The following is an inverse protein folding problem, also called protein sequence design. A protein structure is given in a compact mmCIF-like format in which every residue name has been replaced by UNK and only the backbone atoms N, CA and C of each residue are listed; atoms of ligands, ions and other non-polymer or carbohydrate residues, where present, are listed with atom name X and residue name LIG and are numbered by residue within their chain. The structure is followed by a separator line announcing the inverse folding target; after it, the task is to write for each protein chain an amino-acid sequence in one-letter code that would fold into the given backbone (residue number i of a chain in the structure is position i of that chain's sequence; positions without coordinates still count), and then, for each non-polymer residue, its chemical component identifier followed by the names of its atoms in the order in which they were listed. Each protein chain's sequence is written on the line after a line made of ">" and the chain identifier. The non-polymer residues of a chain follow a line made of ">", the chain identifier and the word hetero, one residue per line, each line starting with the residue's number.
data_IF_574084325963
#
_entry.id   IF_574084325963
#
_cell.length_a   1.000
_cell.length_b   1.000
_cell.length_c   1.000
_cell.angle_alpha   90.00
_cell.angle_beta   90.00
_cell.angle_gamma   90.00
#
_symmetry.space_group_name_H-M   'P 1'
#
loop_
_entity.id
_entity.type
_entity.pdbx_description
1 polymer ?
#
# COMPACT_ATOMS: atom_id res chain seq x y z
N UNK A 1 -4.45 -7.57 33.72
CA UNK A 1 -5.29 -7.57 32.20
C UNK A 1 -3.94 -7.72 31.20
N UNK A 2 -4.57 -9.35 30.30
CA UNK A 2 -3.61 -9.65 29.56
C UNK A 2 -2.96 -8.46 28.39
N UNK A 3 -1.96 -8.32 28.29
CA UNK A 3 -1.21 -7.56 26.75
C UNK A 3 -2.02 -7.93 25.81
N UNK A 4 -2.86 -6.82 24.95
CA UNK A 4 -3.37 -7.17 23.36
C UNK A 4 -1.88 -6.94 22.85
N UNK A 5 -2.21 -8.29 21.57
CA UNK A 5 -0.96 -8.23 20.50
C UNK A 5 -1.07 -7.31 19.91
N UNK A 6 0.55 -6.80 19.85
CA UNK A 6 1.09 -5.67 18.77
C UNK A 6 -0.38 -5.57 17.59
N UNK A 7 -0.17 -6.57 16.74
CA UNK A 7 -1.36 -6.92 15.74
C UNK A 7 -2.17 -6.02 15.64
N UNK A 8 -3.09 -6.41 16.82
CA UNK A 8 -4.15 -6.02 16.89
C UNK A 8 -4.04 -4.36 17.45
N UNK A 9 -3.33 -3.95 18.21
CA UNK A 9 -3.07 -2.28 18.23
C UNK A 9 -2.36 -1.56 17.35
N UNK A 10 -2.14 -1.97 16.13
CA UNK A 10 -1.70 -1.43 14.93
C UNK A 10 -2.77 -2.16 14.00
N UNK A 11 -3.32 -2.83 13.42
CA UNK A 11 -4.20 -2.90 12.89
C UNK A 11 -5.41 -2.74 13.04
N UNK A 12 -5.79 -2.29 14.19
CA UNK A 12 -7.31 -2.02 14.37
C UNK A 12 -8.05 -0.44 14.59
N UNK A 13 -7.02 0.50 14.36
CA UNK A 13 -7.17 1.80 14.00
C UNK A 13 -7.39 2.03 12.40
N UNK A 14 -6.12 1.26 11.77
CA UNK A 14 -5.98 1.22 10.21
C UNK A 14 -7.09 0.34 9.62
N UNK A 15 -7.81 -0.87 9.85
CA UNK A 15 -9.42 -1.01 9.70
C UNK A 15 -10.54 -0.17 10.11
N UNK A 16 -10.58 0.46 11.45
CA UNK A 16 -11.35 0.90 11.65
C UNK A 16 -11.66 2.03 10.88
N UNK A 17 -10.42 3.29 10.42
CA UNK A 17 -10.18 4.05 9.69
C UNK A 17 -10.92 3.91 8.07
N UNK A 18 -10.19 2.17 7.35
CA UNK A 18 -10.60 2.04 6.02
C UNK A 18 -11.54 1.79 6.11
N UNK A 19 -13.04 1.48 7.30
CA UNK A 19 -14.28 1.04 7.80
C UNK A 19 -14.63 2.40 7.47
N UNK A 20 -14.52 3.31 7.71
CA UNK A 20 -15.12 4.55 7.36
C UNK A 20 -15.25 4.88 5.95
N UNK A 21 -14.20 4.92 5.45
CA UNK A 21 -13.74 5.19 4.08
C UNK A 21 -14.15 3.93 2.65
N UNK A 22 -15.52 3.20 3.67
CA UNK A 22 -16.01 1.99 3.04
C UNK A 22 -14.83 1.31 1.96
N UNK A 23 -13.75 1.05 1.99
CA UNK A 23 -12.40 -0.05 2.07
C UNK A 23 -12.73 -1.30 2.14
N UNK A 24 -12.95 -1.55 4.05
CA UNK A 24 -12.66 -2.78 4.09
C UNK A 24 -13.59 -2.92 4.99
N UNK A 25 -14.57 -4.47 4.67
CA UNK A 25 -16.13 -4.69 5.51
C UNK A 25 -15.86 -5.16 7.17
N UNK A 26 -15.00 -5.49 7.50
CA UNK A 26 -14.49 -5.81 8.91
C UNK A 26 -14.52 -5.06 10.06
N UNK A 27 -14.72 -5.53 10.94
CA UNK A 27 -15.02 -4.65 12.34
C UNK A 27 -13.92 -5.27 13.57
N UNK A 28 -13.32 -4.16 14.23
CA UNK A 28 -13.10 -4.56 15.74
C UNK A 28 -13.70 -5.10 16.50
N UNK A 29 -13.60 -6.18 16.95
CA UNK A 29 -14.47 -6.88 18.66
C UNK A 29 -13.90 -6.95 19.70
N UNK A 30 -14.40 -6.61 20.88
CA UNK A 30 -13.71 -6.33 22.07
C UNK A 30 -12.88 -8.02 23.06
N UNK A 31 -13.37 -8.92 22.13
CA UNK A 31 -13.43 -10.70 22.68
C UNK A 31 -12.73 -10.80 21.12
N UNK A 32 -12.64 -12.55 21.13
CA UNK A 32 -12.44 -13.26 20.43
C UNK A 32 -13.03 -13.90 19.73
N UNK A 33 -13.45 -13.54 18.29
CA UNK A 33 -12.32 -13.46 17.40
C UNK A 33 -12.22 -11.85 17.11
N UNK A 34 -11.41 -11.67 17.47
CA UNK A 34 -10.97 -9.73 17.49
C UNK A 34 -11.21 -9.08 16.04
N UNK A 35 -11.75 -9.50 15.62
CA UNK A 35 -12.36 -9.14 14.19
C UNK A 35 -13.49 -9.72 13.48
N UNK A 36 -14.51 -8.84 13.46
CA UNK A 36 -15.45 -9.80 12.52
C UNK A 36 -16.08 -8.96 11.03
N UNK A 37 -16.88 -10.02 10.32
CA UNK A 37 -17.48 -9.15 9.21
C UNK A 37 -18.65 -7.91 10.03
N UNK A 38 -18.74 -7.05 9.39
CA UNK A 38 -19.92 -5.75 9.88
C UNK A 38 -20.84 -5.67 8.49
N UNK A 39 -22.35 -6.26 8.62
CA UNK A 39 -23.16 -6.38 7.68
C UNK A 39 -23.29 -4.79 7.08
N UNK A 40 -23.49 -3.83 8.41
CA UNK A 40 -23.22 -1.94 8.05
C UNK A 40 -22.23 -1.76 7.09
N UNK A 41 -20.98 -2.13 7.24
CA UNK A 41 -19.94 -1.70 6.65
C UNK A 41 -19.87 -2.82 5.70
N UNK A 42 -20.15 -3.64 5.16
CA UNK A 42 -20.51 -4.50 3.66
C UNK A 42 -21.19 -3.87 3.04
N UNK A 43 -23.06 -3.61 3.55
CA UNK A 43 -23.40 -2.55 2.37
C UNK A 43 -22.75 -1.21 2.11
N UNK A 44 -22.31 -0.53 3.16
CA UNK A 44 -21.42 1.00 3.02
C UNK A 44 -20.22 0.41 1.50
N UNK A 45 -19.35 0.07 1.91
CA UNK A 45 -19.10 -0.68 0.77
C UNK A 45 -18.77 -0.94 -0.45
N UNK A 46 -19.87 -2.23 -0.63
CA UNK A 46 -20.88 -1.65 -1.86
C UNK A 46 -21.33 -1.03 -2.35
N UNK A 47 -21.76 0.32 -1.79
CA UNK A 47 -22.47 1.50 -2.07
C UNK A 47 -21.43 2.18 -3.15
N UNK A 48 -20.17 2.32 -1.94
CA UNK A 48 -19.38 3.35 -2.58
C UNK A 48 -18.72 2.69 -3.54
N UNK A 49 -18.53 1.22 -3.71
CA UNK A 49 -18.32 0.22 -5.39
C UNK A 49 -19.55 0.78 -6.40
N UNK A 50 -20.59 0.66 -6.06
CA UNK A 50 -21.43 1.03 -7.21
C UNK A 50 -21.13 2.68 -7.58
N UNK A 51 -20.76 3.43 -6.72
CA UNK A 51 -20.60 4.91 -6.69
C UNK A 51 -19.40 4.88 -8.08
N UNK A 52 -17.86 4.21 -7.27
CA UNK A 52 -17.04 4.21 -8.15
C UNK A 52 -17.14 3.06 -10.04
N UNK A 53 -18.06 2.39 -9.68
CA UNK A 53 -19.05 1.99 -10.85
C UNK A 53 -19.10 3.17 -12.13
N UNK A 54 -20.31 3.76 -11.48
CA UNK A 54 -20.75 4.73 -12.11
C UNK A 54 -20.10 5.72 -12.01
N UNK A 55 -18.69 5.99 -12.26
CA UNK A 55 -18.20 7.39 -12.34
C UNK A 55 -17.21 6.68 -13.73
N UNK A 56 -16.46 5.23 -12.86
CA UNK A 56 -15.55 4.87 -14.08
C UNK A 56 -16.59 4.46 -15.58
N UNK A 57 -17.71 3.99 -15.17
CA UNK A 57 -18.39 4.56 -16.87
C UNK A 57 -18.46 5.81 -16.91
N UNK A 58 -18.81 6.66 -16.40
CA UNK A 58 -18.50 8.05 -17.07
C UNK A 58 -17.68 8.47 -17.04
N UNK A 59 -16.08 8.12 -16.55
CA UNK A 59 -14.96 8.55 -17.54
C UNK A 59 -14.91 7.68 -18.80
N UNK A 60 -15.37 6.77 -19.03
CA UNK A 60 -15.44 5.99 -20.20
C UNK A 60 -16.24 6.96 -21.03
N UNK A 61 -17.62 7.64 -20.88
CA UNK A 61 -17.90 8.07 -21.69
C UNK A 61 -17.08 9.76 -22.28
N UNK A 62 -16.15 10.16 -21.17
CA UNK A 62 -15.72 11.07 -21.00
C UNK A 62 -14.61 11.06 -22.67
N UNK A 63 -13.90 10.02 -22.19
CA UNK A 63 -12.68 9.65 -23.28
C UNK A 63 -13.66 9.29 -24.23
N UNK A 64 -14.63 9.03 -24.56
CA UNK A 64 -14.89 8.45 -26.08
C UNK A 64 -15.44 10.11 -26.57
N UNK A 65 -16.43 11.09 -25.62
CA UNK A 65 -16.34 12.69 -26.06
C UNK A 65 -15.05 13.35 -26.24
N UNK A 66 -13.78 12.96 -25.60
CA UNK A 66 -12.76 13.63 -25.82
C UNK A 66 -11.97 13.29 -27.01
N UNK A 67 -12.09 12.19 -27.71
CA UNK A 67 -11.45 11.38 -28.74
C UNK A 67 -10.72 12.09 -29.92
N UNK A 68 -11.73 13.00 -30.45
CA UNK A 68 -11.40 14.05 -31.37
C UNK A 68 -10.90 15.43 -30.48
N UNK A 69 -10.71 15.77 -29.82
CA UNK A 69 -9.97 16.97 -28.71
C UNK A 69 -8.69 16.49 -28.86
N UNK A 70 -7.94 17.84 -27.87
CA UNK A 70 -6.52 17.76 -28.00
C UNK A 70 -5.75 16.54 -27.47
N UNK A 71 -4.59 16.25 -27.78
CA UNK A 71 -4.06 14.69 -26.86
C UNK A 71 -4.35 14.99 -25.56
N UNK A 72 -3.80 16.36 -25.29
CA UNK A 72 -4.45 16.51 -23.57
C UNK A 72 -4.94 16.31 -23.05
N UNK A 73 -6.68 16.65 -23.28
CA UNK A 73 -7.74 16.67 -23.27
C UNK A 73 -8.03 14.95 -23.21
N UNK A 74 -7.57 13.99 -24.09
CA UNK A 74 -7.32 12.60 -24.22
C UNK A 74 -6.23 12.07 -22.46
N UNK A 75 -5.13 12.53 -22.44
CA UNK A 75 -4.77 12.54 -21.25
C UNK A 75 -5.26 12.28 -20.00
N UNK A 76 -5.89 13.46 -19.81
CA UNK A 76 -6.74 14.17 -18.85
C UNK A 76 -7.95 13.18 -18.55
N UNK A 77 -9.03 12.56 -19.40
CA UNK A 77 -9.91 11.98 -19.48
C UNK A 77 -9.27 10.45 -19.08
N UNK A 78 -8.27 9.74 -19.79
CA UNK A 78 -7.65 8.66 -19.95
C UNK A 78 -7.22 8.68 -18.15
N UNK A 79 -6.61 9.71 -17.33
CA UNK A 79 -6.64 9.34 -16.23
C UNK A 79 -7.10 9.52 -15.20
N UNK A 80 -8.54 10.27 -15.30
CA UNK A 80 -9.93 9.86 -15.00
C UNK A 80 -10.08 8.56 -14.61
N UNK A 81 -10.21 8.22 -15.92
CA UNK A 81 -10.27 6.57 -15.99
C UNK A 81 -10.07 5.42 -15.64
N UNK A 82 -8.13 5.74 -15.28
CA UNK A 82 -7.54 4.84 -14.53
C UNK A 82 -7.70 4.81 -13.39
N UNK A 83 -7.46 5.87 -12.86
CA UNK A 83 -7.72 6.70 -11.17
C UNK A 83 -9.20 5.70 -10.57
N UNK A 84 -10.53 5.53 -11.22
CA UNK A 84 -11.48 5.53 -10.75
C UNK A 84 -11.54 3.37 -10.86
N UNK A 85 -10.64 3.39 -12.02
CA UNK A 85 -10.51 1.89 -12.45
C UNK A 85 -9.77 1.42 -11.04
N UNK A 86 -8.26 2.02 -10.51
CA UNK A 86 -8.13 1.32 -9.39
C UNK A 86 -8.98 1.74 -8.32
N UNK A 87 -9.63 2.64 -7.75
CA UNK A 87 -10.33 2.67 -6.33
C UNK A 87 -11.33 1.57 -6.69
N UNK A 88 -11.87 1.13 -7.87
CA UNK A 88 -13.15 -0.08 -7.90
C UNK A 88 -12.36 -1.11 -7.34
N UNK A 89 -11.25 -1.64 -8.35
CA UNK A 89 -10.28 -2.69 -7.96
C UNK A 89 -9.92 -2.93 -6.56
N UNK A 90 -9.40 -1.60 -5.82
CA UNK A 90 -9.16 -1.80 -4.55
C UNK A 90 -10.05 -2.20 -3.80
N UNK A 91 -11.78 -1.22 -4.04
CA UNK A 91 -12.82 -1.69 -3.02
C UNK A 91 -13.10 -3.50 -3.44
N UNK A 92 -13.61 -3.60 -4.40
CA UNK A 92 -13.92 -5.47 -4.89
C UNK A 92 -12.78 -6.23 -4.39
N UNK A 93 -11.69 -5.34 -4.34
CA UNK A 93 -10.41 -6.82 -3.58
C UNK A 93 -11.02 -7.03 -2.29
N UNK A 94 -10.89 -5.76 -1.69
CA UNK A 94 -11.29 -6.10 -0.30
C UNK A 94 -12.65 -6.76 0.18
N UNK A 95 -13.78 -6.29 -0.83
CA UNK A 95 -14.96 -6.90 -0.68
C UNK A 95 -15.10 -8.44 -0.78
N UNK A 96 -14.47 -8.96 -1.69
CA UNK A 96 -14.14 -10.46 -2.55
C UNK A 96 -13.16 -11.25 -0.86
N UNK A 97 -11.96 -10.28 -0.80
CA UNK A 97 -11.30 -11.39 -0.03
C UNK A 97 -11.40 -11.07 1.38
N UNK A 98 -12.38 -10.72 1.96
CA UNK A 98 -12.77 -10.36 3.46
C UNK A 98 -12.99 -11.53 4.02
N UNK A 99 -13.17 -12.55 3.54
CA UNK A 99 -13.10 -14.02 4.46
C UNK A 99 -11.75 -14.09 4.72
N UNK A 100 -10.72 -13.95 3.74
CA UNK A 100 -9.21 -14.68 3.72
C UNK A 100 -8.87 -13.55 3.83
N UNK A 101 -8.53 -12.28 4.45
CA UNK A 101 -8.08 -11.06 4.91
C UNK A 101 -8.35 -11.04 6.91
N UNK A 102 -9.75 -11.71 7.08
CA UNK A 102 -10.16 -12.20 8.69
C UNK A 102 -9.49 -13.46 8.90
N UNK A 103 -9.50 -14.25 8.07
CA UNK A 103 -8.24 -15.91 8.72
C UNK A 103 -6.99 -15.38 8.70
N UNK A 104 -6.54 -14.74 7.87
CA UNK A 104 -5.43 -14.16 7.85
C UNK A 104 -4.65 -13.23 8.99
N UNK A 105 -5.81 -12.53 9.59
CA UNK A 105 -5.91 -11.29 10.77
C UNK A 105 -5.33 -12.60 11.89
N UNK A 106 -6.66 -13.50 12.09
CA UNK A 106 -5.99 -14.62 12.89
C UNK A 106 -5.13 -15.31 13.25
N UNK A 107 -4.87 -16.05 11.87
CA UNK A 107 -3.13 -16.61 12.19
C UNK A 107 -2.56 -15.99 12.36
N UNK A 108 -2.52 -14.53 12.27
CA UNK A 108 -1.77 -12.58 12.59
C UNK A 108 -1.44 -12.92 13.85
N UNK A 109 -2.56 -13.23 14.33
CA UNK A 109 -2.22 -13.09 15.99
C UNK A 109 -1.83 -14.36 16.67
N UNK A 110 -2.09 -15.36 16.19
CA UNK A 110 -2.00 -16.82 16.86
C UNK A 110 -0.59 -17.11 16.44
N UNK A 111 -0.21 -16.98 15.47
CA UNK A 111 1.52 -16.60 14.86
C UNK A 111 2.32 -15.50 15.99
N UNK A 112 1.71 -14.26 16.40
CA UNK A 112 2.31 -13.50 17.04
C UNK A 112 2.36 -14.00 18.50
N UNK A 113 1.64 -14.87 19.16
CA UNK A 113 1.45 -15.56 20.22
C UNK A 113 2.37 -16.47 20.43
N UNK A 114 2.88 -16.87 19.59
CA UNK A 114 3.96 -18.03 19.17
C UNK A 114 5.42 -17.12 19.21
N UNK A 115 5.80 -16.02 18.59
CA UNK A 115 6.67 -15.06 18.60
C UNK A 115 6.94 -14.56 19.77
N UNK A 116 5.63 -14.23 20.80
CA UNK A 116 5.59 -13.63 22.15
C UNK A 116 6.13 -14.19 23.46
N UNK A 117 5.89 -15.72 22.80
CA UNK A 117 6.73 -16.88 23.74
C UNK A 117 8.09 -16.87 24.10
N UNK A 118 8.39 -16.39 22.67
CA UNK A 118 10.09 -16.39 21.98
C UNK A 118 10.54 -15.26 22.25
N UNK A 119 10.04 -14.10 23.00
CA UNK A 119 10.32 -13.27 23.75
C UNK A 119 10.73 -12.12 21.92
N UNK A 120 10.14 -12.18 20.76
CA UNK A 120 10.10 -11.93 19.77
C UNK A 120 9.12 -10.89 19.68
N UNK A 121 9.38 -9.10 20.18
CA UNK A 121 8.44 -8.21 19.60
C UNK A 121 8.79 -7.10 18.79
N UNK A 122 7.62 -6.67 18.59
CA UNK A 122 7.96 -5.21 17.23
C UNK A 122 8.59 -4.45 18.28
N UNK A 123 8.50 -3.77 19.77
CA UNK A 123 9.05 -2.95 19.97
C UNK A 123 8.73 -1.65 20.12
N UNK A 124 8.83 -0.46 20.84
CA UNK A 124 7.98 0.82 20.46
C UNK A 124 8.21 1.36 19.41
N UNK A 125 9.51 1.67 18.79
CA UNK A 125 10.26 2.38 18.23
C UNK A 125 9.36 1.86 16.76
N UNK A 126 8.88 0.52 16.54
CA UNK A 126 8.37 -0.07 14.89
C UNK A 126 7.27 0.51 15.04
N UNK A 127 6.40 0.36 16.45
CA UNK A 127 5.10 1.07 16.54
C UNK A 127 5.14 2.27 16.35
N UNK A 128 5.95 3.07 16.82
CA UNK A 128 5.87 4.79 15.88
C UNK A 128 5.84 5.06 14.89
N UNK A 129 6.83 3.95 14.28
CA UNK A 129 7.26 4.22 12.37
C UNK A 129 5.87 3.73 11.90
N UNK A 130 5.39 2.82 11.96
CA UNK A 130 4.27 2.71 11.49
C UNK A 130 2.86 3.79 11.82
N UNK A 131 2.61 4.13 12.94
CA UNK A 131 2.09 5.20 13.33
C UNK A 131 2.61 6.61 12.83
N UNK A 132 3.53 6.80 12.62
CA UNK A 132 4.41 8.21 11.92
C UNK A 132 3.75 7.26 10.41
N UNK A 133 4.10 6.36 9.82
CA UNK A 133 3.58 6.34 8.15
C UNK A 133 1.92 6.62 8.16
N UNK A 134 1.36 6.04 8.62
CA UNK A 134 0.08 5.65 8.77
C UNK A 134 -0.50 7.26 8.70
N UNK A 135 -0.31 8.11 9.42
CA UNK A 135 -0.47 9.58 9.77
C UNK A 135 -0.14 10.40 8.81
N UNK A 136 1.43 10.38 8.69
CA UNK A 136 2.07 11.23 7.42
C UNK A 136 1.24 10.66 5.78
N UNK A 137 0.92 9.79 6.08
CA UNK A 137 -0.14 9.27 4.32
C UNK A 137 -0.94 9.71 4.17
N UNK A 138 -1.99 9.73 5.43
CA UNK A 138 -3.35 10.45 5.48
C UNK A 138 -2.98 12.38 5.38
N UNK A 139 -2.01 12.80 6.27
CA UNK A 139 -2.13 13.78 5.80
C UNK A 139 -1.58 14.20 4.47
N UNK A 140 -0.79 13.90 4.13
CA UNK A 140 -0.20 14.11 2.75
C UNK A 140 -1.32 14.02 1.70
N UNK A 141 -2.10 12.68 1.52
CA UNK A 141 -2.85 12.39 0.86
C UNK A 141 -3.96 13.26 0.62
N UNK A 142 -4.50 14.10 1.67
CA UNK A 142 -5.37 15.54 2.09
C UNK A 142 -4.55 16.76 1.70
N UNK A 143 -3.83 16.65 1.59
CA UNK A 143 -2.83 18.21 1.59
C UNK A 143 -3.52 18.43 -0.18
N UNK A 144 -3.25 17.75 -1.00
CA UNK A 144 -3.79 18.44 -2.30
C UNK A 144 -5.21 18.78 -2.35
N UNK A 145 -6.17 18.48 -1.64
CA UNK A 145 -7.37 18.92 -1.22
C UNK A 145 -7.39 19.82 -0.76
N UNK A 146 -6.70 19.97 0.45
CA UNK A 146 -7.16 21.26 1.19
C UNK A 146 -6.16 22.27 0.52
N UNK A 147 -5.10 21.90 -0.11
CA UNK A 147 -4.70 23.27 -0.91
C UNK A 147 -5.38 23.54 -2.04
N UNK A 148 -6.19 23.20 -2.82
CA UNK A 148 -7.57 23.20 -3.58
C UNK A 148 -8.57 24.04 -2.74
N UNK A 149 -9.18 23.52 -1.75
CA UNK A 149 -10.16 24.17 -0.71
C UNK A 149 -9.97 25.44 -0.55
N UNK A 150 -8.47 25.77 0.03
CA UNK A 150 -7.86 27.31 0.18
C UNK A 150 -7.87 28.09 -1.09
N UNK A 151 -7.28 27.62 -2.18
CA UNK A 151 -7.48 28.57 -2.96
C UNK A 151 -8.58 28.93 -3.79
N UNK A 152 -9.76 28.03 -3.81
CA UNK A 152 -11.14 28.15 -4.28
C UNK A 152 -11.55 29.07 -3.01
N UNK A 153 -11.25 29.19 -1.87
CA UNK A 153 -12.21 29.95 -0.90
C UNK A 153 -11.46 31.29 -0.65
N UNK A 154 -9.81 31.16 -1.39
CA UNK A 154 -9.22 32.79 -1.22
C UNK A 154 -9.92 33.66 -2.28
N UNK A 155 -10.11 33.19 -3.59
CA UNK A 155 -10.65 33.50 -5.00
C UNK A 155 -12.04 33.63 -5.08
N UNK A 156 -12.75 32.89 -4.51
CA UNK A 156 -14.58 33.58 -4.04
C UNK A 156 -14.94 34.54 -3.62
N UNK A 157 -15.60 35.20 -4.34
CA UNK A 157 -16.43 36.27 -3.57
C UNK A 157 -17.24 35.75 -3.01
N UNK A 158 -18.33 34.99 -3.15
CA UNK A 158 -19.51 34.13 -2.12
C UNK A 158 -19.27 32.91 -2.45
N UNK A 159 -19.98 32.16 -1.78
CA UNK A 159 -19.98 30.66 -1.16
C UNK A 159 -20.44 29.72 -2.50
N UNK A 160 -22.04 30.30 -3.67
CA UNK A 160 -21.40 29.89 -4.57
C UNK A 160 -20.54 29.87 -5.97
N UNK A 161 -19.79 30.61 -5.63
CA UNK A 161 -18.37 30.99 -6.43
C UNK A 161 -17.67 29.79 -5.90
N UNK A 162 -17.15 29.53 -4.59
CA UNK A 162 -16.38 28.48 -4.18
C UNK A 162 -17.14 27.35 -4.80
N UNK A 163 -18.25 27.00 -4.98
CA UNK A 163 -18.69 25.45 -5.03
C UNK A 163 -18.39 25.63 -7.20
N UNK A 164 -18.33 26.37 -7.27
CA UNK A 164 -18.17 26.49 -8.81
C UNK A 164 -16.56 26.85 -8.95
N UNK A 165 -15.73 27.45 -8.68
CA UNK A 165 -14.57 27.10 -8.52
C UNK A 165 -14.01 25.75 -7.68
N UNK A 166 -14.65 25.15 -7.22
CA UNK A 166 -13.86 23.86 -6.53
C UNK A 166 -14.37 22.59 -7.88
N UNK A 167 -15.81 22.88 -7.99
CA UNK A 167 -15.97 21.88 -9.51
C UNK A 167 -14.86 22.06 -10.73
N UNK A 168 -14.68 23.36 -10.93
CA UNK A 168 -13.95 23.94 -11.77
C UNK A 168 -12.49 23.01 -11.68
N UNK A 169 -11.72 23.10 -10.84
CA UNK A 169 -10.67 22.92 -10.47
C UNK A 169 -10.76 21.37 -9.88
N UNK A 170 -11.40 21.10 -9.75
CA UNK A 170 -11.52 18.97 -9.46
C UNK A 170 -11.57 18.51 -10.94
N UNK A 171 -12.33 19.39 -11.79
CA UNK A 171 -12.59 18.71 -13.25
C UNK A 171 -11.54 19.41 -13.92
N UNK A 172 -10.18 19.61 -13.35
CA UNK A 172 -9.28 20.32 -13.75
C UNK A 172 -9.64 21.26 -15.20
N UNK A 173 -10.42 22.22 -15.13
CA UNK A 173 -11.12 23.01 -15.96
C UNK A 173 -12.08 22.34 -17.11
N UNK A 174 -11.91 21.21 -17.06
CA UNK A 174 -12.94 20.64 -18.23
C UNK A 174 -14.78 21.15 -17.72
N UNK A 175 -15.04 21.71 -18.92
CA UNK A 175 -16.34 22.32 -18.37
C UNK A 175 -17.40 21.43 -18.33
N UNK A 176 -18.13 21.13 -17.14
CA UNK A 176 -18.73 20.20 -16.77
C UNK A 176 -20.22 20.54 -16.50
N UNK A 177 -20.65 22.06 -17.41
CA UNK A 177 -21.93 22.71 -17.42
C UNK A 177 -22.57 22.10 -18.15
N UNK A 178 -22.43 21.36 -19.39
CA UNK A 178 -23.39 20.52 -20.39
C UNK A 178 -24.11 19.67 -19.76
N UNK A 179 -23.35 18.71 -18.86
CA UNK A 179 -23.55 17.43 -17.95
C UNK A 179 -24.74 17.51 -16.68
N UNK A 180 -24.09 19.09 -15.89
CA UNK A 180 -24.90 19.19 -14.52
C UNK A 180 -25.79 20.24 -14.67
N UNK A 181 -26.10 21.26 -15.51
CA UNK A 181 -27.05 22.05 -15.71
C UNK A 181 -26.79 23.01 -14.55
N UNK A 182 -28.41 23.15 -13.87
CA UNK A 182 -28.34 24.05 -12.52
C UNK A 182 -27.97 23.45 -10.97
N UNK A 183 -27.52 22.13 -11.23
CA UNK A 183 -27.89 20.95 -10.15
C UNK A 183 -26.11 21.32 -9.80
N UNK A 184 -25.49 22.71 -10.21
CA UNK A 184 -24.02 22.62 -9.81
C UNK A 184 -23.52 22.38 -8.28
N UNK A 185 -23.79 22.91 -7.22
CA UNK A 185 -23.62 23.00 -5.94
C UNK A 185 -23.99 21.68 -4.88
N UNK A 186 -24.67 21.06 -5.51
CA UNK A 186 -25.20 19.32 -5.50
C UNK A 186 -24.24 18.60 -6.03
N UNK A 187 -23.75 18.47 -7.07
CA UNK A 187 -23.00 17.55 -7.70
C UNK A 187 -21.15 18.12 -7.09
N UNK A 188 -21.24 19.41 -6.86
CA UNK A 188 -19.35 20.07 -5.99
C UNK A 188 -19.61 19.24 -4.99
N UNK A 189 -20.29 19.33 -4.38
CA UNK A 189 -20.53 18.59 -2.55
C UNK A 189 -20.22 17.25 -2.85
N UNK A 190 -20.59 16.50 -3.83
CA UNK A 190 -20.97 14.95 -4.18
C UNK A 190 -19.62 14.89 -4.56
N UNK A 191 -18.85 15.27 -5.84
CA UNK A 191 -17.65 15.31 -6.66
C UNK A 191 -16.48 15.55 -5.07
N UNK A 192 -16.28 16.21 -4.09
CA UNK A 192 -15.56 16.52 -2.99
C UNK A 192 -15.96 15.22 -2.42
N UNK A 193 -16.95 14.61 -2.02
CA UNK A 193 -16.80 13.32 -1.40
C UNK A 193 -16.42 12.63 -1.63
N UNK A 194 -16.90 11.89 -2.99
CA UNK A 194 -16.19 10.87 -3.90
C UNK A 194 -14.54 11.08 -3.92
N UNK A 195 -14.05 12.16 -4.31
CA UNK A 195 -12.27 12.09 -4.25
C UNK A 195 -11.87 11.96 -2.87
N UNK A 196 -12.48 12.74 -1.87
CA UNK A 196 -12.46 12.32 -0.61
C UNK A 196 -12.06 10.75 -0.35
N UNK A 197 -13.25 9.63 -0.68
CA UNK A 197 -13.34 8.35 -0.92
C UNK A 197 -11.99 7.61 -1.26
N UNK A 198 -12.34 8.19 -2.70
CA UNK A 198 -11.44 8.14 -3.73
C UNK A 198 -9.51 7.94 -3.18
N UNK A 199 -9.00 8.82 -2.32
CA UNK A 199 -8.14 9.63 -2.37
C UNK A 199 -7.70 8.37 -1.06
N UNK A 200 -8.27 7.90 -0.04
CA UNK A 200 -7.97 6.88 0.77
C UNK A 200 -8.21 5.76 0.19
N UNK A 201 -9.11 5.08 -0.88
CA UNK A 201 -9.10 3.74 -1.84
C UNK A 201 -7.31 3.85 -2.58
N UNK A 202 -7.08 4.74 -3.14
CA UNK A 202 -6.17 5.21 -4.19
C UNK A 202 -4.36 4.59 -3.03
N UNK A 203 -4.91 5.28 -2.20
CA UNK A 203 -3.52 5.12 -1.13
C UNK A 203 -3.56 3.80 -0.50
N UNK A 204 -4.68 2.98 -0.40
CA UNK A 204 -4.66 1.80 0.52
C UNK A 204 -3.49 0.88 0.27
N UNK A 205 -3.74 0.50 -1.07
CA UNK A 205 -2.26 -0.33 -1.75
C UNK A 205 -0.53 0.22 -1.09
N UNK A 206 -0.25 1.27 -1.01
CA UNK A 206 0.85 1.09 -0.95
C UNK A 206 0.76 1.32 0.53
N UNK A 207 0.07 1.94 1.57
CA UNK A 207 0.10 1.66 2.54
C UNK A 207 0.19 0.28 3.40
N UNK A 208 -0.76 -0.54 2.69
CA UNK A 208 -0.18 -2.12 3.12
C UNK A 208 0.71 -2.23 2.68
N UNK A 209 1.11 -2.39 2.04
CA UNK A 209 2.58 -2.86 1.43
C UNK A 209 3.47 -2.77 2.77
N UNK A 210 4.08 -0.79 2.96
CA UNK A 210 4.28 -0.20 3.69
C UNK A 210 4.49 -1.27 5.32
N UNK A 211 3.17 -0.94 5.67
CA UNK A 211 2.96 -1.64 6.87
C UNK A 211 3.54 -3.10 7.45
N UNK A 212 3.15 -3.85 6.11
CA UNK A 212 2.73 -5.35 6.47
C UNK A 212 4.22 -5.40 6.25
N UNK A 213 5.54 -4.81 5.44
CA UNK A 213 7.08 -5.08 4.94
C UNK A 213 7.85 -4.59 5.80
N UNK A 214 7.44 -3.67 7.45
CA UNK A 214 7.94 -2.98 8.06
C UNK A 214 7.76 -4.02 9.54
N UNK A 215 6.28 -4.53 9.86
CA UNK A 215 6.15 -5.81 10.42
C UNK A 215 6.58 -7.09 10.33
N UNK A 216 6.48 -7.73 9.06
CA UNK A 216 7.40 -8.65 8.98
C UNK A 216 8.81 -8.62 8.84
N UNK A 217 9.35 -7.34 8.72
CA UNK A 217 10.61 -7.07 8.52
C UNK A 217 11.33 -7.33 9.63
N UNK A 218 10.40 -6.55 11.09
CA UNK A 218 10.86 -6.68 12.52
C UNK A 218 11.39 -7.81 13.01
N UNK A 219 9.80 -9.02 12.62
CA UNK A 219 9.81 -9.79 13.49
C UNK A 219 11.47 -10.83 12.98
N UNK A 220 11.62 -10.98 11.71
CA UNK A 220 12.55 -11.55 11.04
C UNK A 220 14.22 -11.08 11.36
N UNK A 221 14.21 -9.93 11.96
CA UNK A 221 15.55 -8.92 12.38
C UNK A 221 15.96 -9.35 13.69
N UNK A 222 14.41 -9.70 14.59
CA UNK A 222 15.07 -9.87 15.78
C UNK A 222 15.32 -11.92 15.45
N UNK A 223 14.26 -12.26 15.14
CA UNK A 223 14.43 -13.58 14.78
C UNK A 223 15.75 -13.90 14.45
N UNK A 224 16.52 -13.62 13.54
CA UNK A 224 18.02 -13.62 13.09
C UNK A 224 18.93 -12.99 14.18
N UNK A 225 18.41 -12.18 15.44
CA UNK A 225 19.31 -11.51 16.04
C UNK A 225 19.50 -12.93 17.43
N UNK A 226 18.24 -13.25 17.52
CA UNK A 226 18.14 -14.73 18.59
C UNK A 226 19.02 -15.77 17.56
N UNK A 227 18.78 -15.78 16.35
CA UNK A 227 19.56 -16.77 15.44
C UNK A 227 21.18 -16.66 15.73
N UNK A 228 21.33 -15.38 15.97
CA UNK A 228 22.83 -15.06 16.35
C UNK A 228 23.52 -15.66 17.02
N UNK A 229 22.90 -14.96 18.16
CA UNK A 229 23.47 -14.81 20.02
C UNK A 229 23.68 -16.65 20.59
N UNK A 230 23.05 -17.82 19.26
CA UNK A 230 22.81 -18.90 20.11
C UNK A 230 24.04 -19.97 18.73
N UNK A 231 24.99 -19.57 19.53
CA UNK A 231 26.51 -20.35 18.75
C UNK A 231 26.97 -21.81 19.65
N UNK A 232 26.01 -21.95 20.69
CA UNK A 232 26.38 -23.27 21.24
C UNK A 232 24.23 -23.85 21.60
N UNK A 233 23.57 -23.21 20.58
CA UNK A 233 22.29 -23.57 21.68
C UNK A 233 22.32 -25.34 21.52
N UNK A 234 21.22 -25.58 22.42
CA UNK A 234 20.88 -26.76 22.31
C UNK A 234 20.16 -27.42 21.03
N UNK A 235 19.96 -28.80 21.33
CA UNK A 235 18.90 -29.45 20.08
C UNK A 235 17.52 -28.60 20.38
N UNK A 236 16.84 -28.33 21.70
CA UNK A 236 15.65 -28.10 21.81
C UNK A 236 15.53 -26.82 21.54
N UNK A 237 16.77 -25.86 21.58
CA UNK A 237 16.76 -24.48 21.85
C UNK A 237 16.43 -24.14 19.77
N UNK A 238 17.26 -25.21 19.40
CA UNK A 238 16.98 -25.26 17.52
C UNK A 238 15.89 -25.34 16.75
N UNK A 239 15.52 -26.42 17.43
CA UNK A 239 13.78 -26.76 17.21
C UNK A 239 12.76 -26.13 17.58
N UNK A 240 13.21 -24.80 19.13
CA UNK A 240 12.05 -23.91 18.83
C UNK A 240 12.22 -22.75 17.88
N UNK A 241 13.58 -22.20 17.54
CA UNK A 241 13.55 -21.16 16.42
C UNK A 241 13.34 -21.69 15.22
N UNK A 242 13.50 -22.97 14.91
CA UNK A 242 12.98 -23.56 13.80
C UNK A 242 11.31 -23.79 13.33
N UNK A 243 10.68 -23.77 14.63
CA UNK A 243 9.46 -23.31 14.79
C UNK A 243 8.77 -22.06 14.72
N UNK A 244 9.29 -21.23 15.06
CA UNK A 244 9.43 -19.98 15.18
C UNK A 244 9.81 -19.30 13.52
N UNK A 245 11.00 -19.76 13.10
CA UNK A 245 10.89 -19.56 11.20
C UNK A 245 10.30 -20.13 10.47
N UNK A 246 9.54 -21.36 10.60
CA UNK A 246 8.65 -21.78 9.51
C UNK A 246 7.13 -21.17 10.22
N UNK A 247 6.78 -20.76 11.29
CA UNK A 247 5.30 -20.02 11.44
C UNK A 247 5.72 -18.33 10.78
N UNK A 248 6.87 -17.47 10.97
CA UNK A 248 7.30 -16.42 10.17
C UNK A 248 7.45 -17.02 8.45
N UNK A 249 7.35 -17.76 8.26
CA UNK A 249 7.69 -18.13 6.81
C UNK A 249 6.27 -18.27 6.15
N UNK A 250 5.30 -18.93 6.77
CA UNK A 250 4.24 -19.24 6.55
C UNK A 250 2.97 -18.29 6.43
N UNK A 251 3.72 -17.13 7.82
CA UNK A 251 2.63 -15.57 7.67
C UNK A 251 2.92 -15.18 6.22
N UNK A 252 4.26 -14.93 6.10
CA UNK A 252 4.98 -14.09 4.90
C UNK A 252 4.32 -14.35 3.55
N UNK A 253 3.81 -15.91 3.62
CA UNK A 253 3.60 -16.44 2.44
C UNK A 253 2.17 -16.29 2.50
N UNK A 254 1.19 -16.80 3.20
CA UNK A 254 0.01 -16.01 3.44
C UNK A 254 -0.58 -14.59 3.10
N UNK A 255 0.49 -13.82 3.50
CA UNK A 255 0.77 -12.33 3.28
C UNK A 255 0.43 -11.96 1.78
N UNK A 256 1.70 -12.58 1.56
CA UNK A 256 2.15 -12.57 0.05
C UNK A 256 1.29 -12.80 -1.06
N UNK A 257 0.23 -13.93 -0.76
CA UNK A 257 -0.47 -14.75 -1.52
C UNK A 257 -2.07 -13.73 -1.65
N UNK A 258 -2.82 -13.61 -0.52
CA UNK A 258 -3.82 -12.60 -0.29
C UNK A 258 -3.75 -10.89 -0.69
N UNK A 259 -2.16 -10.34 -0.55
CA UNK A 259 -2.33 -9.23 -0.91
C UNK A 259 -1.50 -9.39 -2.73
N UNK A 260 -1.27 -10.28 -2.72
CA UNK A 260 -0.53 -10.42 -4.60
C UNK A 260 -1.67 -9.54 -5.74
N UNK A 261 -2.94 -9.51 -5.64
CA UNK A 261 -3.48 -8.64 -6.47
C UNK A 261 -3.41 -7.21 -6.36
N UNK A 262 -3.24 -7.36 -5.32
CA UNK A 262 -3.78 -5.82 -4.56
C UNK A 262 -2.37 -5.17 -5.00
N UNK A 263 -1.44 -5.70 -4.83
CA UNK A 263 0.61 -5.53 -4.83
C UNK A 263 0.53 -4.57 -6.54
N UNK A 264 -0.34 -6.03 -7.15
CA UNK A 264 -0.14 -5.38 -8.90
C UNK A 264 -1.02 -4.64 -9.02
N UNK A 265 -1.95 -4.28 -9.04
CA UNK A 265 -2.95 -2.96 -9.29
C UNK A 265 -2.25 -1.87 -8.81
N UNK A 266 -2.02 -1.82 -7.56
CA UNK A 266 -1.44 -0.63 -6.96
C UNK A 266 0.35 0.04 -7.64
N UNK A 267 0.87 -1.21 -7.88
CA UNK A 267 2.35 -0.52 -8.57
C UNK A 267 1.45 -0.22 -10.42
N UNK A 268 1.08 -0.89 -10.75
CA UNK A 268 0.80 -0.64 -12.43
C UNK A 268 0.02 0.07 -11.95
N UNK A 269 -0.81 1.30 -11.63
CA UNK A 269 -1.45 1.91 -12.07
C UNK A 269 -0.56 3.28 -11.40
N UNK A 270 -0.04 2.91 -10.33
CA UNK A 270 1.07 4.24 -10.25
C UNK A 270 1.96 4.65 -10.89
N UNK A 271 2.66 3.25 -12.03
CA UNK A 271 3.90 3.88 -12.82
C UNK A 271 2.53 4.56 -14.15
N UNK A 272 1.40 4.04 -14.09
CA UNK A 272 0.93 4.79 -15.41
C UNK A 272 0.40 6.13 -14.77
N UNK A 273 -0.07 6.77 -13.68
CA UNK A 273 0.04 7.92 -13.08
C UNK A 273 1.02 8.65 -12.64
N UNK A 274 2.42 8.17 -13.16
CA UNK A 274 3.76 8.66 -12.87
C UNK A 274 4.07 9.20 -14.55
N UNK A 275 3.56 8.20 -15.02
CA UNK A 275 3.75 8.63 -16.80
C UNK A 275 2.96 9.57 -17.10
N UNK A 276 1.68 9.39 -16.67
CA UNK A 276 0.46 10.65 -17.01
C UNK A 276 1.01 12.40 -16.78
N UNK A 277 1.43 12.16 -15.40
CA UNK A 277 2.03 13.21 -14.26
C UNK A 277 3.16 13.64 -15.65
N UNK A 278 3.99 13.07 -15.87
CA UNK A 278 5.47 13.30 -16.48
C UNK A 278 4.80 14.34 -18.20
N UNK A 279 3.85 14.01 -18.92
CA UNK A 279 3.33 14.26 -20.05
C UNK A 279 2.64 15.31 -19.92
N UNK A 280 1.65 15.38 -18.80
CA UNK A 280 1.01 16.71 -18.57
C UNK A 280 1.81 17.65 -17.57
N UNK A 281 3.07 17.52 -16.90
CA UNK A 281 3.58 18.71 -16.23
C UNK A 281 4.16 19.02 -17.14
N UNK A 282 4.80 18.50 -18.31
CA UNK A 282 5.61 19.12 -19.21
C UNK A 282 4.73 20.53 -20.24
N UNK A 283 4.23 19.93 -20.24
CA UNK A 283 2.35 21.04 -20.86
C UNK A 283 2.40 22.16 -20.11
N UNK A 284 1.98 21.83 -17.98
CA UNK A 284 1.52 22.85 -17.28
C UNK A 284 2.48 23.73 -17.10
N UNK A 285 3.79 23.83 -17.30
CA UNK A 285 5.10 24.22 -16.64
C UNK A 285 4.97 24.76 -17.90
N UNK A 286 4.79 25.01 -18.76
CA UNK A 286 4.24 26.15 -20.19
C UNK A 286 3.59 26.79 -20.02
N UNK A 287 2.55 26.37 -19.72
CA UNK A 287 0.83 26.97 -19.78
C UNK A 287 0.41 27.98 -18.73
N UNK A 288 0.52 27.44 -17.57
CA UNK A 288 0.05 28.31 -16.88
C UNK A 288 1.10 29.29 -15.58
N UNK A 289 0.77 30.14 -15.95
CA UNK A 289 0.85 31.38 -15.18
C UNK A 289 1.53 31.67 -13.55
N UNK A 290 0.81 30.93 -12.97
CA UNK A 290 0.10 30.64 -11.60
C UNK A 290 1.10 29.70 -10.84
N UNK A 291 1.92 30.44 -9.64
CA UNK A 291 2.84 29.63 -8.88
C UNK A 291 2.22 28.62 -7.96
N UNK A 292 0.88 28.69 -7.64
CA UNK A 292 0.03 27.91 -7.06
C UNK A 292 -0.38 26.50 -7.46
N UNK A 293 -0.27 26.82 -8.83
CA UNK A 293 -0.90 25.29 -9.68
C UNK A 293 0.61 24.93 -9.87
N UNK A 294 0.95 25.33 -10.10
CA UNK A 294 2.83 24.61 -10.49
C UNK A 294 3.57 24.20 -9.06
N UNK A 295 3.29 24.58 -8.05
CA UNK A 295 3.82 23.97 -6.54
C UNK A 295 2.67 22.62 -6.29
N UNK A 296 1.31 22.86 -6.31
CA UNK A 296 0.34 21.53 -6.55
C UNK A 296 0.59 20.43 -7.29
N UNK A 297 0.69 20.67 -8.41
CA UNK A 297 1.34 19.83 -9.66
C UNK A 297 2.56 19.06 -9.44
N UNK A 298 3.71 20.11 -9.36
CA UNK A 298 4.88 19.07 -8.56
C UNK A 298 5.12 18.55 -7.79
N UNK A 299 4.04 19.05 -6.21
CA UNK A 299 3.52 18.22 -5.17
C UNK A 299 3.05 16.67 -5.43
N UNK A 300 2.31 16.97 -6.02
CA UNK A 300 1.18 15.41 -6.56
C UNK A 300 2.13 14.48 -7.34
N UNK A 301 2.84 15.00 -8.29
CA UNK A 301 3.75 14.08 -8.82
C UNK A 301 4.99 13.60 -8.36
N UNK A 302 5.54 14.78 -7.45
CA UNK A 302 6.55 13.83 -6.17
C UNK A 302 5.81 12.76 -5.04
N UNK A 303 4.75 13.10 -4.91
CA UNK A 303 4.37 12.39 -3.74
C UNK A 303 3.83 11.05 -4.32
N UNK A 304 3.91 10.97 -5.13
CA UNK A 304 3.36 9.68 -6.12
C UNK A 304 4.52 8.35 -6.04
N UNK A 305 5.53 9.38 -7.04
CA UNK A 305 7.26 8.95 -7.26
C UNK A 305 7.67 8.40 -5.60
N UNK A 306 7.05 9.45 -4.73
CA UNK A 306 8.21 8.72 -3.15
C UNK A 306 7.33 7.54 -3.05
N UNK A 307 5.82 7.98 -2.88
CA UNK A 307 5.02 6.68 -2.08
C UNK A 307 5.42 5.16 -2.71
N UNK A 308 5.43 5.59 -4.29
CA UNK A 308 5.89 4.16 -4.86
C UNK A 308 7.23 3.46 -4.13
N UNK A 309 8.35 4.55 -4.45
CA UNK A 309 9.38 4.36 -4.04
C UNK A 309 9.85 3.67 -3.08
N UNK A 310 8.82 4.79 -1.95
CA UNK A 310 8.84 4.26 -0.36
C UNK A 310 8.37 3.16 -0.12
N UNK A 311 7.07 2.63 -0.64
CA UNK A 311 6.41 1.31 -0.30
C UNK A 311 7.51 0.04 -1.07
N UNK A 312 7.71 0.21 -2.59
CA UNK A 312 8.87 -0.74 -2.87
C UNK A 312 10.02 -0.92 -2.06
N UNK A 313 10.21 0.17 -1.66
CA UNK A 313 11.67 0.14 -1.02
C UNK A 313 11.70 -0.94 0.76
N UNK A 314 10.41 -0.37 1.05
CA UNK A 314 10.38 -0.92 2.29
C UNK A 314 9.85 -2.52 2.21
N UNK A 315 9.21 -2.98 1.05
CA UNK A 315 8.88 -4.89 0.12
C UNK A 315 10.49 -4.89 0.31
N UNK A 316 11.54 -4.27 -0.44
CA UNK A 316 12.70 -4.98 -0.74
C UNK A 316 13.32 -5.15 0.31
N UNK A 317 13.11 -4.54 1.20
CA UNK A 317 14.36 -5.05 2.57
C UNK A 317 13.51 -6.23 3.06
N UNK A 318 12.63 -6.52 3.16
CA UNK A 318 12.06 -7.88 3.53
C UNK A 318 12.74 -8.72 2.93
N UNK A 319 12.70 -8.93 1.32
CA UNK A 319 13.09 -9.74 1.03
C UNK A 319 14.31 -10.45 0.98
N UNK A 320 15.28 -9.17 1.41
CA UNK A 320 16.75 -9.31 1.38
C UNK A 320 16.84 -10.84 2.89
N UNK A 321 16.03 -10.44 3.60
CA UNK A 321 16.68 -11.23 5.17
C UNK A 321 16.58 -12.24 5.29
N UNK A 322 15.94 -13.09 4.35
CA UNK A 322 16.21 -14.39 4.54
C UNK A 322 17.76 -14.94 3.90
N UNK A 323 17.75 -14.57 2.81
CA UNK A 323 19.21 -14.58 2.42
C UNK A 323 20.73 -14.45 3.10
N UNK A 324 20.30 -13.32 3.65
CA UNK A 324 21.64 -12.71 4.98
C UNK A 324 21.20 -13.54 6.34
N UNK A 325 20.39 -14.38 5.95
CA UNK A 325 19.79 -15.74 7.47
C UNK A 325 20.73 -16.73 7.56
N UNK A 326 20.17 -16.69 5.80
CA UNK A 326 20.81 -18.40 5.50
C UNK A 326 22.93 -18.48 5.24
N UNK A 327 23.19 -17.07 4.87
CA UNK A 327 24.71 -16.78 5.02
C UNK A 327 25.18 -16.70 6.42
N UNK A 328 24.97 -16.28 6.91
CA UNK A 328 25.00 -16.40 8.74
C UNK A 328 24.82 -18.41 8.81
N UNK A 329 24.37 -18.45 8.80
CA UNK A 329 23.94 -20.58 8.81
C UNK A 329 24.82 -20.90 8.26
N UNK A 330 25.08 -20.58 7.42
CA UNK A 330 26.38 -21.30 7.16
C UNK A 330 27.78 -21.09 7.58
N UNK A 331 27.70 -19.73 8.48
CA UNK A 331 29.36 -19.35 8.98
C UNK A 331 29.43 -19.95 10.56
N UNK A 332 28.29 -20.70 11.29
CA UNK A 332 28.59 -21.06 12.29
C UNK A 332 29.44 -22.36 12.56
N UNK A 333 29.72 -22.43 13.18
CA UNK A 333 30.81 -23.25 13.15
C UNK A 333 30.03 -24.81 13.72
N UNK A 334 30.34 -25.94 12.98
CA UNK A 334 29.79 -27.01 12.77
C UNK A 334 30.05 -28.20 13.86
N UNK A 335 31.23 -27.51 14.81
CA UNK A 335 31.81 -28.47 15.86
C UNK A 335 31.59 -28.29 16.70
N UNK A 336 30.29 -28.14 17.41
CA UNK A 336 29.82 -27.33 18.79
C UNK A 336 29.09 -28.84 19.51
N UNK A 337 29.82 -29.02 20.71
CA UNK A 337 29.12 -30.32 21.50
C UNK A 337 29.90 -31.32 21.67
N UNK A 338 29.98 -31.48 22.93
CA UNK A 338 30.87 -32.64 23.81
C UNK A 338 30.87 -34.35 23.35
N UNK A 339 29.34 -34.13 22.27
CA UNK A 339 29.06 -35.67 21.66
C UNK A 339 28.96 -35.88 19.99
N UNK A 340 29.20 -36.72 19.28
CA UNK A 340 29.39 -36.80 17.92
C UNK A 340 27.89 -37.01 17.03
N UNK A 341 26.59 -37.51 18.02
CA UNK A 341 25.41 -37.69 18.29
C UNK A 341 24.58 -35.87 18.39
N UNK A 342 25.13 -35.11 19.20
CA UNK A 342 24.82 -34.22 19.30
C UNK A 342 25.06 -32.75 18.25
N UNK A 343 25.90 -33.04 17.48
CA UNK A 343 26.71 -32.55 16.67
C UNK A 343 26.39 -32.61 15.58
N UNK A 344 25.79 -33.99 15.28
CA UNK A 344 25.25 -34.43 13.83
C UNK A 344 23.46 -33.91 13.74
N UNK A 345 23.44 -34.18 14.94
CA UNK A 345 21.90 -33.76 15.09
C UNK A 345 21.26 -32.22 14.92
N UNK A 346 22.38 -31.25 15.50
CA UNK A 346 22.45 -29.62 15.27
C UNK A 346 22.75 -29.85 13.60
N UNK A 347 23.53 -30.16 13.05
CA UNK A 347 23.60 -30.00 11.54
C UNK A 347 22.49 -29.92 10.96
N UNK A 348 21.86 -31.41 11.22
CA UNK A 348 20.82 -31.87 10.21
C UNK A 348 19.39 -30.67 10.46
N UNK A 349 19.27 -30.00 12.14
CA UNK A 349 18.22 -29.20 12.12
C UNK A 349 18.74 -27.77 11.60
N UNK A 350 20.19 -27.43 11.45
CA UNK A 350 20.19 -26.30 10.79
C UNK A 350 20.21 -26.17 8.92
N UNK A 351 20.27 -27.33 8.42
CA UNK A 351 20.15 -27.70 7.11
C UNK A 351 18.74 -27.37 6.83
N UNK A 352 17.66 -27.86 7.92
CA UNK A 352 16.34 -27.97 7.82
C UNK A 352 15.74 -26.87 8.03
N UNK A 353 16.28 -25.54 8.54
CA UNK A 353 16.20 -24.23 8.81
C UNK A 353 16.56 -23.60 7.22
N UNK A 354 17.77 -24.14 7.04
CA UNK A 354 17.98 -23.53 5.77
C UNK A 354 17.12 -24.11 4.49
N UNK A 355 16.86 -25.32 4.36
CA UNK A 355 15.84 -25.67 3.65
C UNK A 355 14.92 -24.87 3.46
N UNK A 356 14.02 -24.90 4.75
CA UNK A 356 12.90 -24.05 5.06
C UNK A 356 12.72 -22.39 4.53
N UNK A 357 13.88 -21.90 4.52
CA UNK A 357 14.20 -20.24 4.31
C UNK A 357 14.58 -20.45 2.57
N UNK A 358 15.02 -21.41 1.87
CA UNK A 358 14.90 -21.93 0.43
C UNK A 358 13.81 -21.55 -0.06
N UNK A 359 13.27 -22.77 0.20
CA UNK A 359 11.81 -23.37 -0.08
C UNK A 359 10.66 -22.22 0.02
N UNK A 360 10.56 -21.63 0.99
CA UNK A 360 9.66 -20.52 0.83
C UNK A 360 9.88 -19.13 0.82
N UNK A 361 9.27 -18.69 -0.55
CA UNK A 361 9.93 -17.31 -0.80
C UNK A 361 9.24 -16.40 0.46
N UNK A 362 10.05 -15.70 1.24
CA UNK A 362 9.79 -14.61 1.86
C UNK A 362 9.43 -12.69 1.05
N UNK A 363 8.95 -13.03 0.31
CA UNK A 363 9.26 -11.83 -0.97
C UNK A 363 7.34 -11.50 -0.95
N UNK A 364 7.26 -9.98 -0.95
CA UNK A 364 6.31 -9.65 -1.97
C UNK A 364 6.45 -10.12 -2.88
N UNK A 365 5.34 -10.53 -3.50
CA UNK A 365 5.22 -10.11 -5.31
C UNK A 365 3.63 -9.60 -5.27
N UNK A 366 3.51 -9.21 -7.03
CA UNK A 366 2.32 -8.85 -7.83
C UNK A 366 1.85 -9.78 -8.41
N UNK A 367 1.07 -10.92 -8.36
CA UNK A 367 0.67 -11.93 -9.56
C UNK A 367 1.87 -13.03 -9.63
N UNK A 368 2.58 -13.20 -9.47
CA UNK A 368 3.49 -13.52 -10.04
C UNK A 368 4.60 -12.95 -11.01
N UNK A 369 4.09 -11.49 -11.17
CA UNK A 369 4.83 -11.33 -12.41
C UNK A 369 6.19 -10.23 -12.07
N UNK A 370 5.70 -10.01 -10.67
CA UNK A 370 7.67 -9.61 -10.17
C UNK A 370 7.20 -9.59 -8.87
N UNK A 371 8.51 -9.25 -8.33
CA UNK A 371 8.78 -9.62 -7.02
C UNK A 371 9.70 -7.85 -6.67
N UNK A 372 9.02 -7.95 -5.31
CA UNK A 372 9.12 -5.67 -4.72
C UNK A 372 10.55 -6.50 -4.41
N UNK A 373 11.94 -5.90 -5.06
CA UNK A 373 12.95 -6.17 -4.90
C UNK A 373 13.74 -4.75 -5.13
N UNK A 374 15.18 -4.85 -4.60
CA UNK A 374 15.82 -3.48 -4.90
C UNK A 374 16.51 -3.37 -6.49
N UNK A 375 16.36 -4.49 -7.21
CA UNK A 375 16.60 -4.49 -8.60
C UNK A 375 15.32 -3.81 -9.52
N UNK A 376 14.16 -4.77 -8.45
CA UNK A 376 12.44 -3.78 -9.06
C UNK A 376 12.60 -2.09 -9.12
N UNK A 377 12.83 -1.75 -7.49
CA UNK A 377 13.12 -0.26 -7.51
C UNK A 377 13.61 0.22 -8.57
N UNK A 378 15.08 -0.24 -8.76
CA UNK A 378 15.94 0.25 -9.84
C UNK A 378 15.41 0.37 -11.13
N UNK A 379 14.65 -0.82 -11.55
CA UNK A 379 13.86 -0.40 -13.03
C UNK A 379 13.16 0.05 -12.83
N UNK A 380 11.84 0.52 -11.84
CA UNK A 380 11.03 1.60 -11.59
C UNK A 380 11.82 3.02 -11.93
N UNK A 381 12.49 3.37 -11.38
CA UNK A 381 13.40 4.52 -11.03
C UNK A 381 14.15 4.80 -12.48
N UNK A 382 14.81 4.13 -13.17
CA UNK A 382 15.28 3.34 -14.48
C UNK A 382 14.23 4.12 -15.68
N UNK A 383 13.06 3.20 -15.26
CA UNK A 383 11.72 3.51 -16.42
C UNK A 383 11.44 4.83 -15.95
N UNK A 384 11.13 5.97 -15.21
CA UNK A 384 10.74 6.51 -14.92
C UNK A 384 11.59 8.08 -15.49
N UNK A 385 12.93 7.46 -15.10
CA UNK A 385 13.98 9.02 -16.39
C UNK A 385 13.67 8.42 -17.72
N UNK A 386 13.66 6.97 -17.82
CA UNK A 386 14.22 6.90 -19.43
C UNK A 386 12.82 7.52 -20.47
N UNK A 387 11.70 7.49 -19.72
CA UNK A 387 10.17 8.08 -20.12
C UNK A 387 10.68 9.52 -19.97
N UNK A 388 11.01 10.13 -19.51
CA UNK A 388 11.24 11.87 -19.39
C UNK A 388 12.18 12.27 -20.08
N UNK A 389 13.73 11.74 -20.40
CA UNK A 389 14.50 11.72 -21.47
C UNK A 389 13.92 11.60 -22.82
N UNK A 390 12.86 10.38 -22.94
CA UNK A 390 12.06 10.21 -24.56
C UNK A 390 11.46 11.41 -25.07
N UNK A 391 10.87 11.40 -23.77
CA UNK A 391 9.54 12.66 -23.84
C UNK A 391 9.87 13.67 -23.88
N UNK A 392 11.32 14.31 -23.36
CA UNK A 392 12.08 15.36 -23.56
C UNK A 392 12.59 16.09 -25.39
N UNK A 393 12.92 14.56 -25.84
CA UNK A 393 13.68 14.28 -27.41
C UNK A 393 12.52 14.09 -27.91
N UNK A 394 10.95 14.29 -28.30
CA UNK A 394 10.34 14.05 -28.81
C UNK A 394 9.75 15.51 -29.61
N UNK A 395 10.11 16.03 -30.99
CA UNK A 395 9.52 16.61 -31.74
C UNK A 395 7.65 17.08 -31.24
N UNK A 396 7.36 18.64 -30.40
CA UNK A 396 6.36 18.52 -29.60
C UNK A 396 5.96 19.19 -31.11
#
# INVERSE_FOLDING_TARGET
>A
MARKSDVIQLWSPVISFFRCYAIVPLRQCHKEPYFERCRGSFYWCLLVAFVYLCTFIFSILLVIDTFNSSSKMIADATFYLIYYAHCEMTVVFFLLQSSDLLQLLQHWIDTERLLEENQIFLGRTVKCQCWFIFIATVIMSNLENALYIAGAVKDAENVTEIFYLLVKLAGKETDLNPYFGDYKDIYGFALIFVESLSEVAWIAGDFIIALVSIILRRYYEVHREQLRSQHNASFQQLERLRRVQLALSTLTHQVAELFSPLILITIGCDVIYILTFLYSGLDADISSPSLLVRFIFTYSFAYVIWRLMFSVYLASRLTELPRKTVDYLYMLPSLVGYSMEQQRNRLIKMDLIVQEIQNEPTALSGGGFFVLSKSSASKLFGLIVTYEVVMLQLPR
#
